data_IF_981609908876
#
_entry.id   IF_981609908876
#
_cell.length_a   1.000
_cell.length_b   1.000
_cell.length_c   1.000
_cell.angle_alpha   90.00
_cell.angle_beta   90.00
_cell.angle_gamma   90.00
#
_symmetry.space_group_name_H-M   'P 1'
#
loop_
_entity.id
_entity.type
_entity.pdbx_description
1 polymer ?
#
# COMPACT_ATOMS: atom_id res chain seq x y z
N UNK A 1 4.35 9.97 -18.89
CA UNK A 1 3.27 8.78 -18.52
C UNK A 1 3.76 8.69 -17.27
N UNK A 2 2.22 9.07 -16.27
CA UNK A 2 2.38 8.79 -15.20
C UNK A 2 2.04 7.03 -14.51
N UNK A 3 3.47 7.00 -13.89
CA UNK A 3 3.74 5.60 -13.30
C UNK A 3 3.97 5.45 -12.19
N UNK A 4 3.02 4.62 -11.71
CA UNK A 4 3.93 3.71 -10.26
C UNK A 4 5.01 3.28 -10.22
N UNK A 5 5.58 3.37 -9.55
CA UNK A 5 7.09 1.80 -9.68
C UNK A 5 6.62 0.16 -8.90
N UNK A 6 4.92 0.35 -8.86
CA UNK A 6 4.96 -0.83 -9.01
C UNK A 6 3.00 -0.78 -9.46
N UNK A 7 2.53 -2.43 -9.58
CA UNK A 7 1.17 -2.11 -9.86
C UNK A 7 0.30 -2.18 -8.44
N UNK A 8 -0.78 -1.11 -9.03
CA UNK A 8 -1.12 -0.40 -7.91
C UNK A 8 -3.04 -0.20 -7.63
N UNK A 9 -4.07 -0.65 -7.20
CA UNK A 9 -5.38 -0.57 -7.06
C UNK A 9 -5.25 0.98 -6.96
N UNK A 10 -6.19 1.51 -7.84
CA UNK A 10 -6.26 3.24 -7.80
C UNK A 10 -7.49 3.55 -8.15
N UNK A 11 -8.57 4.57 -7.10
CA UNK A 11 -9.39 5.17 -8.12
C UNK A 11 -9.59 6.76 -7.89
N UNK A 12 -10.28 7.24 -8.58
CA UNK A 12 -10.57 8.54 -8.44
C UNK A 12 -10.90 9.46 -7.40
N UNK A 13 -10.43 10.48 -6.54
CA UNK A 13 -10.69 10.40 -5.22
C UNK A 13 -12.21 11.06 -5.21
N UNK A 14 -12.70 10.11 -4.21
CA UNK A 14 -13.92 10.10 -4.17
C UNK A 14 -14.45 11.73 -3.41
N UNK A 15 -13.33 12.37 -2.71
CA UNK A 15 -13.17 13.18 -1.82
C UNK A 15 -13.30 14.85 -2.29
N UNK A 16 -12.39 14.79 -3.55
CA UNK A 16 -12.13 15.92 -4.33
C UNK A 16 -13.45 15.96 -5.52
N UNK A 17 -13.81 17.24 -4.78
CA UNK A 17 -15.25 17.71 -6.19
C UNK A 17 -14.61 17.26 -7.97
N UNK A 18 -15.47 16.85 -8.62
CA UNK A 18 -14.81 16.94 -10.24
C UNK A 18 -14.14 18.25 -10.63
N UNK A 19 -13.16 18.75 -10.99
CA UNK A 19 -12.84 20.21 -11.52
C UNK A 19 -13.38 19.86 -12.84
N UNK A 20 -14.16 20.71 -13.35
CA UNK A 20 -14.60 20.94 -14.97
C UNK A 20 -14.12 21.69 -15.46
N UNK A 21 -12.42 21.36 -15.70
CA UNK A 21 -11.58 22.18 -16.55
C UNK A 21 -11.75 21.64 -17.73
N UNK A 22 -12.39 22.30 -18.55
CA UNK A 22 -12.11 21.67 -20.09
C UNK A 22 -10.81 21.88 -20.75
N UNK A 23 -10.30 20.15 -21.04
CA UNK A 23 -8.80 20.07 -21.57
C UNK A 23 -7.67 20.10 -20.40
N UNK A 24 -8.14 19.95 -19.14
CA UNK A 24 -7.32 19.47 -17.94
C UNK A 24 -7.00 17.87 -17.92
N UNK A 25 -5.48 17.41 -18.18
CA UNK A 25 -5.44 16.10 -17.92
C UNK A 25 -5.62 16.58 -17.25
N UNK A 26 -5.82 14.50 -16.56
CA UNK A 26 -5.90 14.36 -15.08
C UNK A 26 -4.58 13.92 -14.71
N UNK A 27 -4.09 14.62 -13.43
CA UNK A 27 -2.70 14.23 -12.79
C UNK A 27 -2.89 13.10 -11.41
N UNK A 28 -1.49 12.56 -11.17
CA UNK A 28 -1.99 11.81 -10.15
C UNK A 28 -2.06 12.27 -8.80
N UNK A 29 -2.65 13.09 -8.23
CA UNK A 29 -2.75 13.45 -7.35
C UNK A 29 -4.75 13.86 -7.55
N UNK A 30 -4.95 13.57 -8.62
CA UNK A 30 -6.53 13.18 -8.75
C UNK A 30 -7.14 11.91 -8.46
N UNK A 31 -6.22 11.25 -7.64
CA UNK A 31 -6.07 9.60 -7.81
C UNK A 31 -5.65 9.56 -6.28
N UNK A 32 -6.46 8.43 -5.71
CA UNK A 32 -6.48 7.59 -4.48
C UNK A 32 -5.46 6.63 -4.64
N UNK A 33 -4.31 6.15 -4.08
CA UNK A 33 -4.00 4.64 -4.17
C UNK A 33 -5.13 3.49 -3.21
N UNK A 34 -5.32 2.74 -3.54
CA UNK A 34 -5.92 1.76 -2.54
C UNK A 34 -5.17 0.56 -1.78
N UNK A 35 -4.28 0.01 -2.91
CA UNK A 35 -4.15 -0.93 -2.22
C UNK A 35 -2.91 -1.42 -3.77
N UNK A 36 -2.54 -3.03 -3.55
CA UNK A 36 -2.15 -3.62 -4.22
C UNK A 36 -1.67 -5.24 -4.38
N UNK A 37 -1.07 -5.86 -5.55
CA UNK A 37 -1.26 -7.42 -4.98
C UNK A 37 0.31 -7.60 -4.36
N UNK A 38 0.24 -8.60 -3.56
CA UNK A 38 1.49 -8.93 -2.40
C UNK A 38 2.10 -9.62 -3.82
N UNK A 39 3.23 -9.27 -4.07
CA UNK A 39 4.39 -10.33 -4.59
C UNK A 39 4.86 -11.66 -4.58
N UNK A 40 4.08 -12.71 -3.51
CA UNK A 40 4.46 -13.18 -3.11
C UNK A 40 3.55 -14.43 -3.24
N UNK A 41 2.66 -13.60 -2.75
CA UNK A 41 1.09 -14.69 -2.55
C UNK A 41 -0.31 -14.29 -3.46
N UNK A 42 0.39 -13.22 -4.72
CA UNK A 42 -1.04 -12.23 -5.62
C UNK A 42 -1.94 -11.93 -4.43
N UNK A 43 -2.00 -12.16 -3.08
CA UNK A 43 -3.47 -11.36 -2.96
C UNK A 43 -3.23 -10.29 -2.69
N UNK A 44 -4.81 -9.44 -2.70
CA UNK A 44 -5.23 -8.13 -2.83
C UNK A 44 -4.66 -8.04 -1.37
N UNK A 45 -3.52 -6.66 -1.31
CA UNK A 45 -3.82 -5.96 0.30
C UNK A 45 -3.80 -4.44 0.23
N UNK A 46 -3.89 -3.93 1.40
CA UNK A 46 -4.20 -2.89 1.31
C UNK A 46 -2.74 -1.79 1.67
N UNK A 47 -2.60 -0.12 1.41
CA UNK A 47 -1.17 0.29 1.47
C UNK A 47 -0.32 0.32 3.06
N UNK A 48 -1.49 0.64 3.74
CA UNK A 48 -1.53 0.64 5.39
C UNK A 48 -0.23 -0.48 5.36
N UNK A 49 0.67 0.13 6.56
CA UNK A 49 1.83 -0.51 7.30
C UNK A 49 1.62 -1.72 7.47
N UNK A 50 0.13 -2.20 8.41
CA UNK A 50 -0.42 -3.51 8.89
C UNK A 50 -0.59 -4.21 8.01
N UNK A 51 -1.03 -3.58 6.51
CA UNK A 51 -1.39 -4.76 5.68
C UNK A 51 -0.31 -5.22 4.60
N UNK A 52 0.36 -4.13 4.22
CA UNK A 52 1.90 -4.46 3.26
C UNK A 52 3.23 -3.59 3.74
N UNK A 53 3.90 -4.26 3.06
CA UNK A 53 5.18 -3.17 2.54
C UNK A 53 5.77 -3.29 1.60
N UNK A 54 6.49 -2.18 1.00
CA UNK A 54 6.98 -2.01 -0.09
C UNK A 54 8.62 -1.90 -0.29
N UNK A 55 9.50 -3.11 -0.80
CA UNK A 55 10.20 -2.99 -0.67
C UNK A 55 11.14 -3.61 -1.92
N UNK A 56 10.73 -2.43 -3.16
CA UNK A 56 11.63 -3.36 -4.08
C UNK A 56 10.12 -3.76 -5.26
N UNK A 57 9.40 -4.66 -4.63
CA UNK A 57 8.17 -5.22 -4.78
C UNK A 57 6.93 -4.66 -3.63
N UNK A 58 5.72 -5.04 -3.66
CA UNK A 58 4.98 -5.03 -2.35
C UNK A 58 4.83 -6.29 -1.68
N UNK A 59 4.87 -6.39 -0.53
CA UNK A 59 4.85 -7.88 0.14
C UNK A 59 3.49 -7.46 1.55
N UNK A 60 2.80 -8.57 1.33
CA UNK A 60 1.78 -8.78 2.91
C UNK A 60 2.65 -8.41 3.91
N UNK A 61 2.09 -8.30 4.93
CA UNK A 61 2.52 -8.71 6.26
C UNK A 61 2.69 -9.74 6.34
N UNK A 62 1.47 -10.57 6.56
CA UNK A 62 1.56 -11.98 6.65
C UNK A 62 2.89 -12.61 5.74
N UNK A 63 3.03 -12.29 4.96
CA UNK A 63 4.25 -13.09 3.59
C UNK A 63 5.86 -12.67 4.15
N UNK A 64 6.36 -11.57 4.69
CA UNK A 64 6.68 -10.66 5.37
C UNK A 64 7.07 -11.83 6.61
N UNK A 65 6.17 -12.12 7.35
CA UNK A 65 6.25 -12.55 8.74
C UNK A 65 6.78 -14.18 8.59
N UNK A 66 6.20 -14.81 7.35
CA UNK A 66 5.94 -16.28 7.02
C UNK A 66 7.72 -16.67 6.43
N UNK A 67 8.24 -15.69 5.80
CA UNK A 67 9.28 -15.82 4.94
C UNK A 67 10.28 -14.93 5.21
N UNK A 68 10.45 -14.98 6.65
CA UNK A 68 11.14 -13.93 7.23
C UNK A 68 12.68 -13.88 6.91
N UNK A 69 13.45 -15.00 6.82
CA UNK A 69 14.62 -15.23 5.76
C UNK A 69 15.32 -14.65 4.59
N UNK A 70 14.35 -14.37 4.20
CA UNK A 70 14.07 -13.92 2.19
C UNK A 70 14.19 -11.80 2.57
N UNK A 71 13.69 -12.03 3.73
CA UNK A 71 13.96 -10.08 3.74
C UNK A 71 15.06 -9.28 4.84
N UNK A 72 15.47 -8.62 4.88
CA UNK A 72 16.17 -8.49 6.19
C UNK A 72 15.57 -8.01 7.45
N UNK A 73 16.14 -8.04 8.34
CA UNK A 73 15.37 -8.30 10.05
C UNK A 73 14.90 -6.93 10.09
N UNK A 74 15.08 -5.93 9.93
CA UNK A 74 14.46 -4.40 9.86
C UNK A 74 12.74 -4.91 9.14
N UNK A 75 12.75 -5.52 7.83
CA UNK A 75 11.11 -5.84 7.88
C UNK A 75 10.21 -6.48 8.60
N UNK A 76 10.41 -7.66 9.05
CA UNK A 76 9.90 -8.37 10.19
C UNK A 76 9.73 -7.26 11.47
N UNK A 77 10.70 -6.82 11.84
CA UNK A 77 10.66 -5.69 13.13
C UNK A 77 9.84 -4.49 13.08
N UNK A 78 9.87 -4.02 11.78
CA UNK A 78 8.64 -3.06 11.14
C UNK A 78 7.13 -3.57 11.29
N UNK A 79 6.99 -4.76 10.85
CA UNK A 79 5.76 -4.98 11.05
C UNK A 79 5.43 -4.94 12.43
N UNK A 80 6.25 -6.44 12.92
CA UNK A 80 5.83 -6.56 14.57
C UNK A 80 5.35 -4.79 15.27
N UNK A 81 6.31 -4.49 15.24
CA UNK A 81 5.54 -2.93 15.68
C UNK A 81 5.11 -2.12 14.96
N UNK A 82 4.45 -1.93 13.87
CA UNK A 82 2.94 -1.22 13.50
C UNK A 82 2.02 -2.43 13.92
N UNK A 83 2.01 -3.92 14.04
CA UNK A 83 1.04 -4.24 14.45
C UNK A 83 0.50 -4.08 15.78
N UNK A 84 1.69 -4.10 16.66
CA UNK A 84 1.62 -3.58 18.24
C UNK A 84 0.89 -2.54 18.61
N UNK A 85 0.96 -1.16 17.49
CA UNK A 85 0.14 -0.42 17.38
C UNK A 85 -1.14 -0.21 17.02
N UNK A 86 -1.37 -1.01 16.43
CA UNK A 86 -3.02 -0.90 16.23
C UNK A 86 -4.17 -2.10 17.59
N UNK A 87 -3.57 -3.25 18.29
CA UNK A 87 -4.17 -3.61 19.35
C UNK A 87 -4.46 -3.02 20.33
N UNK A 88 -4.63 -1.63 20.46
CA UNK A 88 -4.45 -0.63 21.34
C UNK A 88 -6.33 -0.56 21.41
N UNK A 89 -6.81 -1.13 22.25
CA UNK A 89 -8.37 -0.70 22.23
C UNK A 89 -8.26 0.85 22.20
N UNK A 90 -9.18 1.72 20.78
CA UNK A 90 -9.83 2.89 20.65
C UNK A 90 -10.17 2.97 21.95
N UNK A 91 -10.08 4.33 23.00
CA UNK A 91 -10.61 4.06 24.68
C UNK A 91 -12.25 4.94 24.16
#
# INVERSE_FOLDING_TARGET
>A
MMIYPAPVFYMRDPFVPPRRVKGRKPVLSDFLVLGSSCSLCNQSVCLDKTCSVYFGALFCTTCITRERRRFPEMLPQMVAKAQSATNKPSK
#
